data_IF_346537470025
#
_entry.id   IF_346537470025
#
_cell.length_a   1.000
_cell.length_b   1.000
_cell.length_c   1.000
_cell.angle_alpha   90.00
_cell.angle_beta   90.00
_cell.angle_gamma   90.00
#
_symmetry.space_group_name_H-M   'P 1'
#
loop_
_entity.id
_entity.type
_entity.pdbx_description
1 polymer ?
#
# COMPACT_ATOMS: atom_id res chain seq x y z
N UNK A 1 7.39 18.25 2.33
CA UNK A 1 6.04 17.96 1.46
C UNK A 1 6.58 16.69 0.45
N UNK A 2 5.91 15.92 0.33
CA UNK A 2 5.80 14.72 -0.50
C UNK A 2 4.26 14.75 -1.30
N UNK A 3 4.19 13.91 -2.48
CA UNK A 3 3.21 13.65 -3.05
C UNK A 3 2.59 12.06 -3.02
N UNK A 4 1.12 11.47 -2.78
CA UNK A 4 0.94 10.32 -2.64
C UNK A 4 -0.08 9.96 -3.50
N UNK A 5 0.16 8.64 -3.10
CA UNK A 5 -0.51 7.65 -4.11
C UNK A 5 -2.27 7.82 -3.76
N UNK A 6 -3.77 7.57 -4.51
CA UNK A 6 -4.65 7.96 -4.11
C UNK A 6 -5.05 6.82 -4.72
N UNK A 7 -6.05 5.87 -3.93
CA UNK A 7 -7.13 4.72 -5.03
C UNK A 7 -8.24 4.84 -4.23
N UNK A 8 -9.37 5.11 -5.31
CA UNK A 8 -10.62 5.02 -4.43
C UNK A 8 -10.80 4.25 -4.85
N UNK A 9 -12.44 3.24 -3.93
CA UNK A 9 -13.10 2.21 -3.98
C UNK A 9 -14.44 2.41 -3.26
N UNK A 10 -15.60 1.21 -3.82
CA UNK A 10 -16.91 1.47 -3.05
C UNK A 10 -16.77 0.27 -2.54
N UNK A 11 -17.41 0.04 -1.08
CA UNK A 11 -17.86 -1.08 -0.50
C UNK A 11 -18.90 -1.55 -0.93
N UNK A 12 -18.68 -3.45 -1.91
CA UNK A 12 -19.48 -3.91 -1.95
C UNK A 12 -20.36 -5.08 -1.15
N UNK A 13 -21.16 -5.35 -1.37
CA UNK A 13 -22.44 -6.75 -0.51
C UNK A 13 -21.17 -7.91 0.08
N UNK A 14 -20.09 -8.33 -0.77
CA UNK A 14 -19.16 -8.72 -0.80
C UNK A 14 -18.10 -8.50 0.17
N UNK A 15 -17.94 -7.39 0.37
CA UNK A 15 -17.20 -7.07 1.86
C UNK A 15 -17.49 -6.91 3.21
N UNK A 16 -18.47 -6.76 3.34
CA UNK A 16 -19.63 -7.03 4.63
C UNK A 16 -19.71 -8.01 4.98
N UNK A 17 -20.02 -8.05 6.32
CA UNK A 17 -20.60 -9.14 6.99
C UNK A 17 -22.08 -9.40 7.49
N UNK A 18 -22.71 -9.83 7.63
CA UNK A 18 -23.89 -9.53 8.57
C UNK A 18 -24.81 -8.60 9.14
N UNK A 19 -24.04 -7.45 9.60
CA UNK A 19 -24.22 -6.68 10.16
C UNK A 19 -24.75 -5.26 9.37
N UNK A 20 -23.51 -5.56 7.90
CA UNK A 20 -23.51 -4.36 6.93
C UNK A 20 -22.20 -3.58 6.98
N UNK A 21 -21.64 -3.95 8.15
CA UNK A 21 -20.02 -3.29 8.35
C UNK A 21 -18.73 -4.08 7.10
N UNK A 22 -18.29 -3.83 6.78
CA UNK A 22 -16.94 -4.40 6.29
C UNK A 22 -15.97 -5.50 6.92
N UNK A 23 -16.12 -6.12 6.31
CA UNK A 23 -15.51 -7.32 7.57
C UNK A 23 -13.56 -7.21 7.27
N UNK A 24 -13.10 -6.74 8.79
CA UNK A 24 -11.73 -6.34 8.57
C UNK A 24 -10.52 -7.03 8.26
N UNK A 25 -11.13 -8.54 7.51
CA UNK A 25 -10.01 -8.88 6.73
C UNK A 25 -10.03 -8.13 5.44
N UNK A 26 -11.24 -7.57 5.21
CA UNK A 26 -11.39 -7.15 3.63
C UNK A 26 -10.28 -5.49 3.40
N UNK A 27 -10.17 -5.22 4.57
CA UNK A 27 -9.45 -4.34 4.71
C UNK A 27 -8.07 -4.45 4.06
N UNK A 28 -7.41 -5.33 4.41
CA UNK A 28 -5.83 -5.99 3.97
C UNK A 28 -6.18 -6.09 1.96
N UNK A 29 -7.20 -6.60 1.64
CA UNK A 29 -7.44 -6.39 0.35
C UNK A 29 -7.03 -4.91 -0.41
N UNK A 30 -7.69 -3.98 0.41
CA UNK A 30 -8.07 -3.08 -0.13
C UNK A 30 -6.42 -1.78 -0.24
N UNK A 31 -5.68 -2.28 0.92
CA UNK A 31 -4.58 -1.77 0.96
C UNK A 31 -3.76 -2.35 0.05
N UNK A 32 -3.64 -3.78 0.24
CA UNK A 32 -3.50 -4.54 -1.03
C UNK A 32 -3.51 -3.94 -2.86
N UNK A 33 -4.39 -3.76 -2.67
CA UNK A 33 -5.05 -2.84 -4.00
C UNK A 33 -4.52 -2.14 -4.37
N UNK A 34 -4.33 -1.12 -3.79
CA UNK A 34 -3.82 0.45 -3.03
C UNK A 34 -2.65 0.18 -4.33
N UNK A 35 -1.96 -0.56 -3.16
CA UNK A 35 -0.57 -0.83 -3.36
C UNK A 35 -0.55 -0.77 -5.15
N UNK A 36 -0.73 -1.95 -5.23
CA UNK A 36 -1.05 -2.10 -6.84
C UNK A 36 -1.11 -1.32 -7.92
N UNK A 37 -2.27 -0.62 -7.29
CA UNK A 37 -2.18 0.53 -8.41
C UNK A 37 -1.34 1.65 -8.15
N UNK A 38 -0.74 1.69 -7.30
CA UNK A 38 0.30 2.83 -6.99
C UNK A 38 1.61 2.46 -8.12
N UNK A 39 1.90 1.05 -8.08
CA UNK A 39 2.79 0.76 -8.66
C UNK A 39 2.82 0.39 -10.07
N UNK A 40 1.36 0.85 -10.37
CA UNK A 40 1.14 0.85 -12.24
C UNK A 40 1.24 2.02 -12.42
N UNK A 41 0.61 3.23 -11.28
CA UNK A 41 1.33 4.99 -11.54
C UNK A 41 2.87 4.74 -11.75
N UNK A 42 3.46 4.42 -11.35
CA UNK A 42 4.98 4.83 -11.63
C UNK A 42 5.37 4.35 -12.88
N UNK A 43 4.78 3.23 -13.61
CA UNK A 43 4.77 2.52 -14.61
C UNK A 43 5.19 0.89 -14.49
N UNK A 44 5.19 0.95 -13.36
CA UNK A 44 5.21 -0.86 -13.01
C UNK A 44 3.94 -1.78 -12.94
N UNK A 45 4.61 -2.71 -12.33
CA UNK A 45 3.49 -4.05 -11.95
C UNK A 45 4.41 -5.30 -11.31
N UNK A 46 3.11 -5.98 -10.61
CA UNK A 46 4.45 -6.99 -10.22
C UNK A 46 4.55 -7.57 -10.96
N UNK A 47 4.31 -8.38 -11.96
CA UNK A 47 4.95 -8.92 -13.28
C UNK A 47 5.95 -8.42 -14.06
N UNK A 48 5.34 -6.79 -13.87
CA UNK A 48 6.69 -6.40 -14.78
C UNK A 48 8.42 -6.56 -13.83
N UNK A 49 7.94 -6.49 -12.91
CA UNK A 49 8.87 -6.18 -11.83
C UNK A 49 9.63 -7.69 -11.66
N UNK A 50 9.08 -8.66 -11.68
CA UNK A 50 9.47 -10.28 -11.85
C UNK A 50 9.89 -10.21 -13.24
N UNK A 51 8.78 -9.92 -14.13
CA UNK A 51 9.80 -9.92 -15.82
C UNK A 51 11.33 -9.29 -15.97
N UNK A 52 11.38 -8.23 -15.27
CA UNK A 52 12.59 -7.30 -15.84
C UNK A 52 13.67 -7.27 -15.06
N UNK A 53 13.22 -7.94 -13.86
CA UNK A 53 14.38 -7.78 -12.31
C UNK A 53 14.25 -9.13 -11.72
N UNK A 54 13.77 -10.01 -11.96
CA UNK A 54 13.27 -11.37 -10.97
C UNK A 54 13.33 -11.46 -10.06
N UNK A 55 12.44 -10.02 -9.48
CA UNK A 55 12.18 -9.41 -7.77
C UNK A 55 10.84 -9.70 -7.68
N UNK A 56 10.47 -10.14 -6.78
CA UNK A 56 9.54 -9.83 -5.73
C UNK A 56 8.88 -9.24 -5.07
N UNK A 57 7.97 -8.16 -4.64
CA UNK A 57 7.81 -7.43 -3.70
C UNK A 57 6.90 -8.38 -2.42
N UNK A 58 7.19 -8.38 -1.21
CA UNK A 58 6.77 -9.67 -0.38
C UNK A 58 6.41 -8.33 0.93
N UNK A 59 5.15 -8.70 1.80
CA UNK A 59 4.69 -7.78 2.80
C UNK A 59 5.70 -9.02 4.15
N UNK A 60 6.58 -8.04 4.46
CA UNK A 60 7.22 -8.79 5.36
C UNK A 60 6.71 -8.32 6.96
N UNK A 61 5.59 -7.32 6.99
CA UNK A 61 5.24 -7.28 8.27
C UNK A 61 4.09 -5.92 7.95
N UNK A 62 2.72 -5.86 8.97
CA UNK A 62 1.88 -4.93 8.71
C UNK A 62 1.64 -4.32 9.72
N UNK A 63 1.17 -2.84 10.46
CA UNK A 63 0.74 -2.96 11.58
C UNK A 63 -0.40 -1.84 11.22
N UNK A 64 -1.99 -2.37 11.43
CA UNK A 64 -3.09 -1.88 11.07
C UNK A 64 -3.55 -1.47 12.21
N UNK A 65 -4.58 0.10 12.26
CA UNK A 65 -5.38 0.30 13.14
C UNK A 65 -6.37 0.17 12.67
N UNK A 66 -7.98 -0.16 13.14
CA UNK A 66 -8.90 0.07 13.00
C UNK A 66 -9.51 1.18 13.67
N UNK A 67 -9.80 2.22 13.02
CA UNK A 67 -10.26 3.40 13.88
C UNK A 67 -11.72 3.54 13.74
N UNK A 68 -12.42 3.35 12.65
CA UNK A 68 -13.99 3.28 12.82
C UNK A 68 -14.27 2.17 11.69
N UNK A 69 -15.51 1.48 11.56
CA UNK A 69 -16.04 1.09 10.46
C UNK A 69 -16.27 1.42 9.52
N UNK A 70 -16.29 0.53 8.22
CA UNK A 70 -16.52 1.22 6.73
C UNK A 70 -17.87 0.74 6.58
N UNK A 71 -19.30 1.05 5.67
CA UNK A 71 -20.38 0.46 5.57
C UNK A 71 -20.68 -0.11 4.22
N UNK A 72 -21.61 -0.43 3.76
CA UNK A 72 -21.85 -0.78 2.66
C UNK A 72 -22.19 0.29 1.53
N UNK A 73 -21.93 0.14 0.78
CA UNK A 73 -21.83 1.33 -0.58
C UNK A 73 -20.89 2.62 -0.18
N UNK A 74 -20.40 2.95 0.90
CA UNK A 74 -19.67 3.31 1.11
C UNK A 74 -17.84 3.91 0.34
N UNK A 75 -18.09 5.08 -0.15
CA UNK A 75 -17.09 5.22 -0.70
C UNK A 75 -15.72 5.64 -0.55
N UNK A 76 -14.76 4.95 -0.47
CA UNK A 76 -13.53 4.93 0.71
C UNK A 76 -12.04 5.75 -0.04
N UNK A 77 -11.25 6.30 0.29
CA UNK A 77 -10.03 6.47 -0.85
C UNK A 77 -8.66 6.22 0.45
N UNK A 78 -7.94 5.82 -0.02
CA UNK A 78 -6.81 4.98 0.48
C UNK A 78 -5.71 6.22 -0.61
N UNK A 79 -5.16 6.61 0.80
CA UNK A 79 -3.95 7.56 0.54
C UNK A 79 -2.58 6.83 0.86
N UNK A 80 -1.69 7.08 0.38
CA UNK A 80 -0.13 5.87 0.50
C UNK A 80 0.78 6.70 0.60
N UNK A 81 1.97 6.88 0.84
CA UNK A 81 3.05 7.30 0.41
C UNK A 81 3.87 6.35 1.11
N UNK A 82 5.51 6.43 0.90
CA UNK A 82 6.50 6.06 1.40
C UNK A 82 7.27 6.69 2.33
N UNK A 83 7.03 5.93 4.02
CA UNK A 83 7.66 6.83 4.85
C UNK A 83 8.87 6.40 4.84
N UNK A 84 9.87 5.33 4.61
CA UNK A 84 11.49 5.02 4.48
C UNK A 84 11.42 4.38 3.97
N UNK A 85 13.09 4.04 3.60
CA UNK A 85 13.52 3.13 2.17
C UNK A 85 14.56 2.51 2.36
N UNK A 86 15.07 1.32 2.60
CA UNK A 86 16.35 1.21 2.49
C UNK A 86 16.86 0.62 1.23
N UNK A 87 18.03 -0.06 1.69
CA UNK A 87 18.23 -0.78 -0.34
C UNK A 87 17.44 -1.69 -0.58
N UNK A 88 16.82 -2.60 0.26
CA UNK A 88 15.95 -3.59 -0.07
C UNK A 88 14.91 -3.96 -0.13
N UNK A 89 14.07 -2.18 0.92
CA UNK A 89 13.04 -2.56 1.39
C UNK A 89 12.09 -1.32 1.57
N UNK A 90 11.38 -1.33 2.15
CA UNK A 90 10.42 0.20 2.18
C UNK A 90 9.28 0.02 2.95
N UNK A 91 8.97 1.04 3.81
CA UNK A 91 7.75 0.78 4.67
C UNK A 91 6.85 2.12 3.76
N UNK A 92 5.72 1.84 3.84
CA UNK A 92 4.51 2.34 3.26
C UNK A 92 3.66 2.76 4.06
N UNK A 93 2.92 3.87 4.15
CA UNK A 93 2.13 4.30 4.71
C UNK A 93 0.63 4.20 4.03
N UNK A 94 -0.19 3.91 4.93
CA UNK A 94 -1.88 3.55 3.93
C UNK A 94 -2.64 4.49 4.78
N UNK A 95 -3.50 4.85 4.55
CA UNK A 95 -4.53 5.65 5.57
C UNK A 95 -5.95 5.46 4.56
N UNK A 96 -6.84 4.67 4.95
CA UNK A 96 -8.04 4.68 4.40
C UNK A 96 -8.92 6.03 4.82
N UNK A 97 -9.60 6.48 4.07
CA UNK A 97 -10.62 7.67 4.84
C UNK A 97 -11.94 7.19 3.71
N UNK A 98 -13.12 8.27 4.51
CA UNK A 98 -14.33 8.47 4.22
C UNK A 98 -14.74 9.55 4.08
N UNK A 99 -14.40 10.28 3.10
CA UNK A 99 -14.53 12.05 3.48
C UNK A 99 -13.20 12.48 4.07
N UNK A 100 -13.83 13.07 5.24
CA UNK A 100 -12.37 13.48 6.38
C UNK A 100 -12.14 12.60 7.94
N UNK A 101 -12.96 11.17 7.71
CA UNK A 101 -12.74 10.59 8.54
C UNK A 101 -11.92 9.73 8.61
N UNK A 102 -10.93 9.06 9.33
CA UNK A 102 -9.79 8.20 9.26
C UNK A 102 -10.74 6.94 9.74
N UNK A 103 -10.72 5.72 8.47
CA UNK A 103 -11.12 4.81 8.87
C UNK A 103 -10.07 3.66 9.38
N UNK A 104 -8.80 3.26 9.04
CA UNK A 104 -7.72 2.41 9.08
C UNK A 104 -6.57 2.83 8.96
N UNK A 105 -5.87 3.16 9.79
CA UNK A 105 -4.17 3.95 9.42
C UNK A 105 -3.36 2.50 9.64
N UNK A 106 -2.76 2.35 8.67
CA UNK A 106 -1.68 1.00 8.63
C UNK A 106 -0.41 1.58 8.27
N UNK A 107 1.14 0.69 8.57
CA UNK A 107 2.13 0.86 8.53
C UNK A 107 2.63 -0.25 7.60
N UNK A 108 2.61 -0.53 6.40
CA UNK A 108 3.31 -1.59 5.77
C UNK A 108 4.79 -2.21 5.38
N UNK A 109 5.05 -3.21 5.82
CA UNK A 109 6.78 -3.19 5.56
C UNK A 109 6.88 -4.14 4.51
N UNK A 110 7.51 -3.53 2.87
CA UNK A 110 7.72 -4.29 1.70
C UNK A 110 9.25 -4.49 1.79
N UNK A 111 9.20 -5.80 1.23
CA UNK A 111 10.81 -6.10 0.62
C UNK A 111 10.91 -6.96 -0.28
N UNK A 112 11.91 -6.58 -1.54
CA UNK A 112 12.46 -6.77 -2.72
C UNK A 112 13.27 -8.26 -2.59
N UNK A 113 12.66 -9.17 -3.21
CA UNK A 113 13.23 -10.91 -3.01
C UNK A 113 13.89 -11.03 -3.91
N UNK A 114 14.59 -12.10 -3.89
CA UNK A 114 14.63 -12.72 -5.14
C UNK A 114 13.59 -14.28 -5.30
N UNK A 115 14.20 -15.42 -5.99
CA UNK A 115 13.27 -16.42 -6.27
C UNK A 115 13.13 -17.26 -4.61
N UNK A 116 14.54 -17.10 -4.33
CA UNK A 116 15.21 -18.15 -3.46
C UNK A 116 13.93 -17.52 -1.93
N UNK A 117 13.45 -15.98 -1.92
CA UNK A 117 12.79 -15.33 -0.64
C UNK A 117 14.35 -14.61 -0.23
N UNK A 118 15.31 -14.26 -0.84
CA UNK A 118 16.05 -13.49 -0.29
C UNK A 118 16.38 -11.97 -0.18
N UNK A 119 16.49 -11.20 0.01
CA UNK A 119 16.73 -9.66 -0.35
C UNK A 119 17.55 -9.21 -1.05
N UNK A 120 16.73 -8.29 -1.65
CA UNK A 120 17.87 -7.71 -3.44
C UNK A 120 17.68 -6.68 -3.13
N UNK A 121 18.80 -5.69 -3.78
CA UNK A 121 18.30 -3.93 -4.02
C UNK A 121 17.10 -4.08 -4.90
N UNK A 122 16.46 -2.99 -4.48
CA UNK A 122 15.19 -2.13 -5.08
C UNK A 122 15.84 -1.73 -6.26
N UNK A 123 15.50 -1.90 -7.22
CA UNK A 123 15.67 -1.61 -8.87
C UNK A 123 15.66 0.07 -9.14
N UNK A 124 17.20 0.41 -9.46
CA UNK A 124 17.31 1.80 -9.16
C UNK A 124 16.12 2.67 -10.12
N UNK A 125 15.49 1.99 -10.68
CA UNK A 125 14.71 2.45 -11.65
C UNK A 125 13.09 3.06 -10.95
N UNK A 126 13.08 1.82 -9.78
CA UNK A 126 11.70 1.87 -9.17
C UNK A 126 12.07 2.76 -7.73
N UNK A 127 12.83 2.93 -7.39
CA UNK A 127 13.51 3.63 -6.38
C UNK A 127 13.63 4.95 -6.32
N UNK A 128 13.87 5.28 -7.71
CA UNK A 128 13.88 6.82 -8.13
C UNK A 128 12.46 7.28 -8.81
N UNK A 129 11.50 6.49 -9.05
CA UNK A 129 10.30 6.92 -9.08
C UNK A 129 9.39 6.67 -7.82
N UNK A 130 10.01 6.47 -6.80
CA UNK A 130 9.67 6.40 -5.01
C UNK A 130 9.59 7.95 -4.82
N UNK A 131 10.60 8.75 -5.54
CA UNK A 131 11.41 9.73 -4.39
C UNK A 131 9.66 10.99 -4.20
N UNK A 132 9.21 11.13 -5.19
CA UNK A 132 8.34 12.33 -5.35
C UNK A 132 7.71 11.66 -4.01
N UNK A 133 7.15 10.33 -3.46
CA UNK A 133 6.27 10.30 -2.58
C UNK A 133 6.86 10.08 -1.13
N UNK A 134 8.10 10.31 -0.98
CA UNK A 134 8.72 10.18 0.30
C UNK A 134 8.63 10.76 1.34
N UNK A 135 8.11 10.56 2.13
CA UNK A 135 8.23 11.33 3.60
C UNK A 135 9.07 12.19 4.15
N UNK A 136 9.13 13.41 3.61
CA UNK A 136 11.19 14.04 4.18
C UNK A 136 10.85 14.71 5.16
N UNK A 137 9.51 13.97 6.15
CA UNK A 137 9.94 15.00 7.63
C UNK A 137 10.75 13.87 8.34
N UNK A 138 11.06 12.43 7.73
CA UNK A 138 11.39 11.63 8.42
C UNK A 138 12.91 11.81 8.76
N UNK A 139 13.60 12.65 8.78
CA UNK A 139 15.11 12.58 8.40
C UNK A 139 15.27 12.36 10.01
N UNK A 140 15.89 12.25 10.44
CA UNK A 140 15.89 12.24 11.66
C UNK A 140 16.60 11.37 11.78
#
# INVERSE_FOLDING_TARGET
MHENFFHKLKVYYEDTDSGGVVYYANYLKYLERARTEALFSIGFSNKKVEDQFGSLIIVKSCNIEYKKSAFLEDELTIRSFVKSITKTSFFMNQIITKGEEIIVEAQVHLVFVNKDGKPVKIPEDIYSKFKPYFCDTIKT
#
